data_IF_845472458395
#
_entry.id   IF_845472458395
#
_cell.length_a   1.000
_cell.length_b   1.000
_cell.length_c   1.000
_cell.angle_alpha   90.00
_cell.angle_beta   90.00
_cell.angle_gamma   90.00
#
_symmetry.space_group_name_H-M   'P 1'
#
loop_
_entity.id
_entity.type
_entity.pdbx_description
1 polymer ?
#
# COMPACT_ATOMS: atom_id res chain seq x y z
N UNK A 1 40.92 -22.99 15.03
CA UNK A 1 40.14 -22.44 15.22
C UNK A 1 38.59 -21.47 15.11
N UNK A 2 37.46 -22.02 15.82
CA UNK A 2 36.21 -22.03 14.95
C UNK A 2 35.80 -20.65 15.85
N UNK A 3 35.93 -19.43 15.54
CA UNK A 3 35.14 -18.36 15.88
C UNK A 3 33.82 -18.32 16.11
N UNK A 4 33.40 -17.95 17.09
CA UNK A 4 31.42 -18.27 17.81
C UNK A 4 31.23 -17.17 16.37
N UNK A 5 30.16 -17.30 15.58
CA UNK A 5 29.36 -16.25 15.20
C UNK A 5 28.01 -16.04 16.37
N UNK A 6 28.39 -14.78 16.89
CA UNK A 6 27.19 -14.49 18.06
C UNK A 6 25.87 -13.78 16.94
N UNK A 7 25.10 -15.44 16.72
CA UNK A 7 23.57 -14.89 16.55
C UNK A 7 22.82 -13.11 17.43
N UNK A 8 22.62 -12.04 17.32
CA UNK A 8 22.26 -11.33 18.30
C UNK A 8 20.69 -12.10 18.65
N UNK A 9 20.37 -12.39 19.67
CA UNK A 9 19.14 -12.37 20.18
C UNK A 9 18.30 -11.27 19.80
N UNK A 10 17.62 -11.28 18.98
CA UNK A 10 16.20 -10.75 18.67
C UNK A 10 15.34 -11.07 19.41
N UNK A 11 15.24 -10.43 21.21
CA UNK A 11 14.02 -10.17 21.84
C UNK A 11 13.10 -9.22 21.51
N UNK A 12 12.69 -9.33 19.94
CA UNK A 12 11.58 -8.03 20.14
C UNK A 12 11.01 -8.66 20.75
N UNK A 13 10.09 -7.78 21.89
CA UNK A 13 9.01 -8.23 22.98
C UNK A 13 7.67 -7.70 21.57
N UNK A 14 7.03 -8.45 21.89
CA UNK A 14 5.62 -8.17 20.80
C UNK A 14 5.19 -6.57 21.56
N UNK A 15 5.60 -5.74 20.78
CA UNK A 15 5.10 -4.28 21.18
C UNK A 15 3.95 -3.97 20.42
N UNK A 16 2.93 -4.35 20.88
CA UNK A 16 1.83 -3.86 20.30
C UNK A 16 1.81 -2.43 20.08
N UNK A 17 1.61 -2.03 18.84
CA UNK A 17 1.66 -0.89 17.86
C UNK A 17 0.43 0.17 18.98
N UNK A 18 0.99 1.34 18.79
CA UNK A 18 -0.15 2.40 19.43
C UNK A 18 -0.99 2.84 18.76
N UNK A 19 -2.38 2.41 18.51
CA UNK A 19 -3.02 2.92 17.22
C UNK A 19 -2.94 4.70 16.83
N UNK A 20 -2.29 4.92 15.49
CA UNK A 20 -2.38 6.16 14.97
C UNK A 20 -3.80 5.76 13.87
N UNK A 21 -4.82 6.71 14.03
CA UNK A 21 -5.77 7.19 12.47
C UNK A 21 -5.85 8.34 12.69
N UNK A 22 -4.94 8.30 10.77
CA UNK A 22 -5.58 9.78 10.32
C UNK A 22 -6.63 9.66 9.16
N UNK A 23 -7.35 10.66 9.32
CA UNK A 23 -8.62 11.14 8.57
C UNK A 23 -8.42 11.23 7.02
N UNK A 24 -8.75 10.61 6.05
CA UNK A 24 -8.69 10.90 4.81
C UNK A 24 -9.38 12.46 4.23
N UNK A 25 -10.04 12.92 5.23
CA UNK A 25 -10.95 14.42 4.58
C UNK A 25 -10.45 15.28 5.35
N UNK A 26 -9.71 16.57 4.74
CA UNK A 26 -9.91 17.75 5.34
C UNK A 26 -10.81 18.91 4.70
N UNK A 27 -11.10 18.37 3.44
CA UNK A 27 -12.11 19.09 2.44
C UNK A 27 -13.41 18.80 1.84
N UNK A 28 -14.70 19.41 1.92
CA UNK A 28 -15.25 18.81 0.86
C UNK A 28 -15.61 18.48 -0.34
N UNK A 29 -14.52 18.74 -0.93
CA UNK A 29 -14.51 17.96 -2.96
C UNK A 29 -13.73 16.25 -2.23
N UNK A 30 -12.95 16.59 -1.49
CA UNK A 30 -12.10 15.13 -1.39
C UNK A 30 -13.51 14.10 -0.56
N UNK A 31 -14.73 14.48 0.47
CA UNK A 31 -15.46 13.76 0.84
C UNK A 31 -16.31 13.52 -0.02
N UNK A 32 -16.92 14.26 -0.81
CA UNK A 32 -18.15 13.97 -2.68
C UNK A 32 -17.44 12.79 -3.13
N UNK A 33 -15.82 13.02 -3.33
CA UNK A 33 -15.24 12.07 -4.16
C UNK A 33 -15.34 10.98 -3.31
N UNK A 34 -14.56 10.67 -2.00
CA UNK A 34 -15.01 9.28 -1.44
C UNK A 34 -16.50 8.45 -1.27
N UNK A 35 -17.47 9.44 -1.10
CA UNK A 35 -18.88 8.45 -0.79
C UNK A 35 -19.25 8.55 -2.36
N UNK A 36 -19.08 9.17 -3.30
CA UNK A 36 -19.33 8.30 -4.70
C UNK A 36 -18.43 7.53 -4.87
N UNK A 37 -16.85 6.84 -4.18
CA UNK A 37 -16.44 5.72 -4.39
C UNK A 37 -16.84 4.38 -3.66
N UNK A 38 -17.46 5.03 -2.09
CA UNK A 38 -18.30 3.91 -1.51
C UNK A 38 -19.68 3.19 -2.27
N UNK A 39 -20.00 4.18 -2.58
CA UNK A 39 -21.76 2.98 -3.40
C UNK A 39 -20.74 2.43 -4.36
N UNK A 40 -19.56 2.61 -5.22
CA UNK A 40 -19.30 1.66 -6.15
C UNK A 40 -18.69 0.21 -5.47
N UNK A 41 -18.07 0.22 -4.81
CA UNK A 41 -17.18 -0.84 -4.04
C UNK A 41 -18.21 -1.88 -3.40
N UNK A 42 -19.51 -1.68 -3.63
CA UNK A 42 -20.64 -1.85 -2.98
C UNK A 42 -21.19 -3.21 -3.53
N UNK A 43 -20.99 -2.84 -4.93
CA UNK A 43 -21.79 -3.36 -6.32
C UNK A 43 -21.09 -4.58 -6.84
N UNK A 44 -20.28 -4.73 -6.21
CA UNK A 44 -19.36 -6.19 -7.55
C UNK A 44 -19.82 -7.34 -7.24
N UNK A 45 -20.11 -7.43 -8.97
CA UNK A 45 -19.80 -9.24 -9.66
C UNK A 45 -18.96 -9.62 -10.25
N UNK A 46 -18.20 -10.10 -10.09
CA UNK A 46 -16.98 -10.35 -10.88
C UNK A 46 -17.11 -11.01 -12.00
N UNK A 47 -16.80 -10.49 -13.15
CA UNK A 47 -17.10 -10.91 -14.73
C UNK A 47 -15.96 -11.49 -15.25
N UNK A 48 -15.79 -13.10 -15.30
CA UNK A 48 -14.77 -14.04 -15.58
C UNK A 48 -15.05 -13.61 -17.45
N UNK A 49 -14.15 -13.24 -18.03
CA UNK A 49 -13.88 -12.53 -19.69
C UNK A 49 -13.22 -14.19 -20.35
N UNK A 50 -13.48 -14.74 -21.08
CA UNK A 50 -12.75 -15.77 -21.48
C UNK A 50 -12.75 -14.59 -22.65
N UNK A 51 -11.66 -14.15 -22.70
CA UNK A 51 -11.08 -13.25 -24.08
C UNK A 51 -10.25 -14.12 -24.95
N UNK A 52 -9.56 -14.33 -26.02
CA UNK A 52 -8.70 -14.91 -26.30
C UNK A 52 -7.48 -14.21 -26.21
N UNK A 53 -5.98 -14.86 -26.16
CA UNK A 53 -4.82 -14.56 -26.11
C UNK A 53 -4.49 -13.51 -27.32
N UNK A 54 -5.29 -13.66 -28.86
CA UNK A 54 -4.76 -13.06 -30.06
C UNK A 54 -5.83 -11.93 -30.00
N UNK A 55 -6.88 -11.75 -29.26
CA UNK A 55 -7.66 -10.20 -29.55
C UNK A 55 -7.20 -9.35 -27.69
N UNK A 56 -6.61 -9.94 -26.98
CA UNK A 56 -5.73 -9.07 -26.02
C UNK A 56 -4.23 -8.78 -26.61
N UNK A 57 -3.68 -9.37 -27.34
CA UNK A 57 -2.39 -8.83 -28.34
C UNK A 57 -3.07 -7.66 -29.27
N UNK A 58 -4.28 -7.74 -29.91
CA UNK A 58 -4.75 -6.81 -30.74
C UNK A 58 -4.77 -5.39 -30.24
N UNK A 59 -5.90 -5.36 -28.97
CA UNK A 59 -6.10 -4.47 -28.20
C UNK A 59 -5.19 -3.89 -27.54
N UNK A 60 -3.90 -4.75 -27.30
CA UNK A 60 -2.54 -3.92 -26.60
C UNK A 60 -1.45 -3.49 -27.72
N UNK A 61 -1.60 -3.64 -28.61
CA UNK A 61 -1.13 -2.95 -29.74
C UNK A 61 -2.51 -1.40 -30.31
N UNK A 62 -2.87 -1.30 -29.98
CA UNK A 62 -4.43 0.06 -30.39
C UNK A 62 -4.29 0.83 -28.92
N UNK A 63 -3.42 0.61 -28.56
CA UNK A 63 -3.83 1.42 -26.85
C UNK A 63 -3.05 2.45 -27.26
N UNK A 64 -4.25 3.62 -26.53
CA UNK A 64 -3.85 4.89 -26.81
C UNK A 64 -3.69 6.05 -25.18
N UNK A 65 -2.94 7.11 -25.44
CA UNK A 65 -3.22 7.69 -24.18
C UNK A 65 -5.05 8.12 -24.40
N UNK A 66 -5.60 8.09 -23.25
CA UNK A 66 -7.03 8.36 -22.98
C UNK A 66 -7.18 9.54 -22.20
N UNK A 67 -6.37 9.60 -21.18
CA UNK A 67 -6.79 10.57 -20.37
C UNK A 67 -5.58 10.69 -18.97
N UNK A 68 -4.79 11.79 -19.15
CA UNK A 68 -3.86 12.44 -17.99
C UNK A 68 -4.25 13.16 -16.74
N UNK A 69 -3.80 13.02 -15.70
CA UNK A 69 -4.16 13.69 -14.65
C UNK A 69 -2.65 13.61 -13.23
N UNK A 70 -2.75 14.73 -12.91
CA UNK A 70 -1.71 14.89 -11.92
C UNK A 70 -2.06 14.08 -10.47
N UNK A 71 -1.65 13.20 -10.51
CA UNK A 71 -1.86 12.19 -9.15
C UNK A 71 -1.54 12.67 -8.02
N UNK A 72 -0.30 13.07 -7.86
CA UNK A 72 0.55 13.39 -7.18
C UNK A 72 1.26 14.76 -7.24
N UNK A 73 1.79 15.85 -6.13
CA UNK A 73 1.95 16.92 -6.03
C UNK A 73 3.74 17.02 -6.49
N UNK A 74 4.52 15.57 -6.30
CA UNK A 74 5.81 15.11 -6.37
C UNK A 74 5.81 14.07 -7.16
N UNK A 75 7.13 13.41 -7.33
CA UNK A 75 7.64 12.56 -8.08
C UNK A 75 6.79 11.24 -7.34
N UNK A 76 6.17 10.62 -8.56
CA UNK A 76 5.48 9.07 -8.02
C UNK A 76 6.58 8.10 -8.28
N UNK A 77 6.30 7.49 -6.81
CA UNK A 77 7.36 6.41 -7.03
C UNK A 77 6.57 4.96 -7.02
N UNK A 78 5.35 4.51 -6.50
CA UNK A 78 4.66 3.25 -6.54
C UNK A 78 3.17 3.81 -7.39
N UNK A 79 2.69 2.89 -7.77
CA UNK A 79 0.89 2.49 -8.33
C UNK A 79 0.33 1.30 -8.04
N UNK A 80 -0.55 1.48 -8.21
CA UNK A 80 -1.24 -0.12 -9.01
C UNK A 80 -2.69 0.52 -9.03
N UNK A 81 -3.70 -0.53 -9.74
CA UNK A 81 -4.78 -0.38 -10.23
C UNK A 81 -5.41 -0.80 -9.46
N UNK A 82 -6.73 0.21 -8.99
CA UNK A 82 -7.71 -1.01 -8.43
C UNK A 82 -8.64 -1.87 -9.05
N UNK A 83 -8.79 -2.96 -7.87
CA UNK A 83 -9.69 -3.90 -8.81
C UNK A 83 -11.89 -3.69 -9.11
N UNK A 84 -11.90 -2.66 -9.27
CA UNK A 84 -13.01 -1.82 -9.19
C UNK A 84 -13.58 -2.09 -11.10
N UNK A 85 -14.29 -2.77 -11.30
CA UNK A 85 -14.86 -2.73 -12.58
C UNK A 85 -15.55 -1.78 -12.74
N UNK A 86 -16.70 -1.46 -12.16
CA UNK A 86 -17.10 -0.42 -12.72
C UNK A 86 -16.41 1.52 -12.98
N UNK A 87 -15.49 1.67 -12.38
CA UNK A 87 -14.06 2.87 -12.54
C UNK A 87 -13.13 2.60 -12.66
N UNK A 88 -12.28 2.99 -13.42
CA UNK A 88 -10.52 2.68 -13.44
C UNK A 88 -10.00 4.10 -12.49
N UNK A 89 -9.55 3.12 -11.19
CA UNK A 89 -9.01 3.61 -10.18
C UNK A 89 -7.86 3.72 -10.12
N UNK A 90 -7.17 4.51 -10.44
CA UNK A 90 -5.32 4.28 -9.85
C UNK A 90 -4.56 5.22 -8.41
N UNK A 91 -4.12 4.14 -8.13
CA UNK A 91 -3.93 5.16 -6.38
C UNK A 91 -1.87 4.79 -6.32
N UNK A 92 -1.74 6.04 -6.26
CA UNK A 92 -0.38 5.99 -6.38
C UNK A 92 0.84 6.92 -5.22
N UNK A 93 1.98 6.40 -5.04
CA UNK A 93 2.63 6.99 -3.85
C UNK A 93 4.01 7.79 -4.56
N UNK A 94 4.06 9.06 -3.79
CA UNK A 94 4.59 9.74 -4.25
C UNK A 94 6.22 9.98 -3.10
N UNK A 95 7.09 10.37 -3.43
CA UNK A 95 8.83 10.90 -3.23
C UNK A 95 8.17 11.62 -1.39
N UNK A 96 6.98 12.05 -1.39
CA UNK A 96 7.00 12.94 -0.17
C UNK A 96 6.06 12.46 0.85
N UNK A 97 5.71 11.09 0.50
CA UNK A 97 4.52 10.26 1.48
C UNK A 97 3.21 10.80 0.88
N UNK A 98 3.04 11.26 0.52
CA UNK A 98 1.64 11.04 -0.09
C UNK A 98 1.18 10.19 -1.34
N UNK A 99 -0.12 9.96 -1.02
CA UNK A 99 -0.93 9.14 -1.79
C UNK A 99 -2.15 9.80 -2.48
N UNK A 100 -1.88 9.20 -4.25
CA UNK A 100 -3.24 9.58 -5.06
C UNK A 100 -4.11 8.97 -5.28
N UNK A 101 -5.20 9.35 -5.40
CA UNK A 101 -6.37 8.48 -5.54
C UNK A 101 -7.04 8.84 -6.83
N UNK A 102 -7.31 8.59 -8.25
CA UNK A 102 -7.17 9.18 -9.20
C UNK A 102 -8.87 8.07 -9.74
N UNK A 103 -9.51 8.88 -10.04
CA UNK A 103 -10.19 8.47 -11.35
C UNK A 103 -10.16 8.35 -12.55
N UNK A 104 -10.13 7.72 -13.06
CA UNK A 104 -9.63 7.81 -14.70
C UNK A 104 -10.62 7.80 -16.05
N UNK A 105 -11.68 7.29 -15.28
CA UNK A 105 -13.30 7.65 -16.14
C UNK A 105 -13.92 8.72 -15.87
N UNK A 106 -14.66 9.07 -14.57
CA UNK A 106 -15.05 10.00 -14.72
C UNK A 106 -14.65 11.72 -14.39
N UNK A 107 -13.03 11.55 -13.96
CA UNK A 107 -11.60 12.40 -14.14
C UNK A 107 -11.90 12.63 -12.02
N UNK A 108 -10.76 13.67 -11.62
CA UNK A 108 -10.84 13.86 -10.31
C UNK A 108 -9.95 13.02 -9.48
N UNK A 109 -8.75 13.93 -9.00
CA UNK A 109 -7.70 13.29 -8.62
C UNK A 109 -7.92 13.53 -6.57
N UNK A 110 -8.11 12.66 -5.53
CA UNK A 110 -7.76 13.21 -3.88
C UNK A 110 -6.33 12.80 -4.02
N UNK A 111 -5.71 13.72 -3.01
CA UNK A 111 -4.55 13.71 -2.47
C UNK A 111 -4.39 13.80 -1.26
N UNK A 112 -3.73 12.47 -0.11
CA UNK A 112 -3.67 12.33 0.75
C UNK A 112 -1.93 12.33 1.25
N UNK A 113 -1.77 12.78 2.36
CA UNK A 113 -0.30 13.01 3.52
C UNK A 113 -0.41 11.61 4.24
N UNK A 114 -0.76 10.29 4.29
CA UNK A 114 -0.28 9.34 5.32
C UNK A 114 0.94 9.21 5.64
N UNK A 115 1.96 9.38 5.13
CA UNK A 115 3.67 8.99 5.07
C UNK A 115 4.15 10.07 5.39
N UNK A 116 5.42 10.80 6.14
CA UNK A 116 6.35 11.51 5.91
C UNK A 116 7.43 11.36 4.96
N UNK A 117 7.68 10.46 4.38
CA UNK A 117 8.89 10.12 3.56
C UNK A 117 7.98 9.18 2.33
N UNK A 118 9.49 8.76 1.30
CA UNK A 118 8.39 8.18 0.16
C UNK A 118 8.15 6.91 0.19
N UNK A 119 6.95 7.15 -0.29
CA UNK A 119 5.84 5.70 -0.61
C UNK A 119 6.23 4.78 -1.60
N UNK A 120 7.00 3.66 -1.18
CA UNK A 120 8.02 2.76 -2.12
C UNK A 120 6.66 1.93 -2.65
N UNK A 121 5.84 1.43 -2.16
CA UNK A 121 5.56 0.00 -2.47
C UNK A 121 3.13 0.61 -1.89
N UNK A 122 2.57 0.14 -2.74
CA UNK A 122 0.58 0.87 -2.94
C UNK A 122 0.40 -0.99 -3.32
N UNK A 123 -0.30 -1.61 -2.47
CA UNK A 123 -1.28 -2.53 -2.74
C UNK A 123 -2.74 -2.60 -2.66
N UNK A 124 -3.85 -2.82 -3.59
CA UNK A 124 -4.99 -3.36 -3.12
C UNK A 124 -5.16 -4.59 -2.19
N UNK A 125 -5.65 -4.94 -1.10
CA UNK A 125 -6.06 -5.85 -0.10
C UNK A 125 -6.96 -7.02 -1.33
N UNK A 126 -6.27 -8.22 -1.69
CA UNK A 126 -6.60 -9.33 -2.30
C UNK A 126 -7.98 -9.81 -2.29
N UNK A 127 -8.84 -9.69 -0.79
CA UNK A 127 -9.69 -9.88 -0.11
C UNK A 127 -10.78 -8.98 0.06
N UNK A 128 -10.11 -7.64 0.01
CA UNK A 128 -11.15 -6.72 0.60
C UNK A 128 -10.83 -4.92 -0.44
N UNK A 129 -11.04 -4.89 -1.46
CA UNK A 129 -11.12 -4.13 -2.67
C UNK A 129 -11.22 -2.69 -1.71
N UNK A 130 -11.88 -2.37 -0.63
CA UNK A 130 -11.76 -1.41 0.02
C UNK A 130 -10.78 -1.15 0.90
N UNK A 131 -9.65 -1.77 1.03
CA UNK A 131 -8.79 -1.91 1.48
C UNK A 131 -7.44 -1.74 0.70
N UNK A 132 -6.63 -0.37 1.25
CA UNK A 132 -4.86 -0.38 0.10
C UNK A 132 -3.65 0.15 1.10
N UNK A 133 -2.69 -0.99 0.90
CA UNK A 133 -1.60 -0.85 1.60
C UNK A 133 -0.85 0.03 1.25
N UNK A 134 0.21 0.63 1.98
CA UNK A 134 1.19 1.57 1.30
C UNK A 134 2.10 1.40 2.45
N UNK A 135 3.45 1.19 1.71
CA UNK A 135 4.64 1.19 2.73
C UNK A 135 5.38 2.33 2.25
N UNK A 136 6.33 2.90 3.39
CA UNK A 136 7.42 4.25 3.38
C UNK A 136 8.34 3.62 4.13
N UNK A 137 9.27 4.51 3.78
CA UNK A 137 10.89 4.99 4.36
C UNK A 137 10.69 5.59 5.42
N UNK A 138 9.40 6.27 5.75
CA UNK A 138 9.02 6.41 7.43
C UNK A 138 9.21 5.07 8.63
N UNK A 139 9.31 4.09 7.93
CA UNK A 139 9.18 2.68 8.56
C UNK A 139 7.77 2.57 9.10
N UNK A 140 6.87 3.05 8.58
CA UNK A 140 5.50 2.46 8.54
C UNK A 140 4.86 1.85 6.96
N UNK A 141 4.37 0.78 7.58
CA UNK A 141 2.99 0.12 6.89
C UNK A 141 1.69 0.72 7.21
N UNK A 142 0.96 1.28 6.29
CA UNK A 142 -0.55 1.55 6.55
C UNK A 142 -1.56 1.09 5.97
N UNK A 143 -2.64 1.24 6.18
CA UNK A 143 -3.74 0.38 5.55
C UNK A 143 -4.89 1.82 5.19
N UNK A 144 -5.08 1.96 4.23
CA UNK A 144 -6.17 2.98 4.02
C UNK A 144 -7.85 2.10 3.75
N UNK A 145 -8.29 2.35 5.06
CA UNK A 145 -10.16 2.16 4.58
C UNK A 145 -10.62 2.67 3.87
N UNK A 146 -11.11 3.22 2.92
CA UNK A 146 -11.79 3.69 2.01
C UNK A 146 -13.53 3.65 2.51
N UNK A 147 -13.55 2.87 2.96
CA UNK A 147 -14.94 2.85 3.78
C UNK A 147 -14.78 3.66 4.85
N UNK A 148 -14.12 3.91 5.91
CA UNK A 148 -14.49 4.29 6.90
C UNK A 148 -13.56 5.68 6.31
N UNK A 149 -12.93 5.69 5.99
CA UNK A 149 -12.46 7.40 5.03
C UNK A 149 -10.78 7.46 6.48
N UNK A 150 -10.06 6.26 6.55
CA UNK A 150 -8.91 6.46 7.60
C UNK A 150 -8.12 5.57 6.84
N UNK A 151 -6.71 6.38 7.89
CA UNK A 151 -5.35 5.61 7.64
C UNK A 151 -5.33 4.88 8.68
N UNK A 152 -5.26 3.48 8.67
CA UNK A 152 -4.80 2.62 9.99
C UNK A 152 -2.94 2.61 9.62
N UNK A 153 -2.24 2.58 11.00
CA UNK A 153 -1.14 1.86 11.25
C UNK A 153 -1.07 0.73 11.51
N UNK A 154 -0.69 -0.37 10.70
CA UNK A 154 -0.70 -1.98 10.23
C UNK A 154 0.91 -2.32 11.16
N UNK A 155 2.18 -1.61 10.64
CA UNK A 155 3.43 -2.01 10.79
C UNK A 155 4.30 -0.61 11.02
N UNK A 156 4.64 -0.47 11.75
CA UNK A 156 5.77 0.39 12.38
C UNK A 156 7.15 -0.13 13.02
N UNK A 157 8.38 0.08 12.43
CA UNK A 157 9.24 -0.13 12.95
C UNK A 157 10.43 0.35 14.24
N UNK A 158 11.01 0.12 14.53
CA UNK A 158 11.75 1.06 16.23
C UNK A 158 12.63 2.31 15.30
N UNK A 159 11.65 3.11 15.18
CA UNK A 159 12.13 4.53 15.00
C UNK A 159 13.11 5.21 15.47
N UNK A 160 14.06 4.20 16.80
CA UNK A 160 15.15 4.83 17.46
C UNK A 160 16.38 4.39 16.84
N UNK A 161 15.87 3.03 15.57
CA UNK A 161 17.10 2.65 14.75
C UNK A 161 17.64 3.18 14.09
N UNK A 162 19.37 3.22 13.84
CA UNK A 162 19.86 4.21 12.85
C UNK A 162 19.07 3.76 11.74
N UNK A 163 18.25 2.90 10.90
CA UNK A 163 17.67 2.07 10.10
C UNK A 163 16.48 1.70 10.37
N UNK A 164 15.29 2.90 9.84
CA UNK A 164 13.81 2.52 10.33
C UNK A 164 13.29 2.96 9.07
N UNK A 165 13.37 2.34 7.59
CA UNK A 165 12.85 1.88 6.80
C UNK A 165 12.54 0.56 5.69
N UNK A 166 11.14 0.69 5.35
CA UNK A 166 10.75 -0.43 5.05
C UNK A 166 10.31 0.35 3.18
N UNK A 167 10.87 -0.92 2.53
CA UNK A 167 11.22 -1.12 1.47
C UNK A 167 9.80 -1.34 0.53
N UNK A 168 9.78 -2.42 0.81
CA UNK A 168 8.32 -3.31 0.12
C UNK A 168 7.26 -4.12 0.96
N UNK A 169 5.85 -4.08 0.59
CA UNK A 169 5.29 -5.23 1.39
C UNK A 169 4.36 -6.10 0.26
N UNK A 170 3.91 -7.17 1.19
CA UNK A 170 3.59 -7.99 -0.18
C UNK A 170 2.62 -8.79 0.62
N UNK A 171 0.99 -9.16 0.05
CA UNK A 171 0.20 -9.46 1.13
C UNK A 171 0.27 -11.62 0.86
N UNK A 172 0.58 -11.79 1.68
CA UNK A 172 0.81 -13.47 2.15
C UNK A 172 -0.71 -14.06 1.58
N UNK A 173 -1.54 -13.45 2.78
CA UNK A 173 -3.13 -13.80 3.06
C UNK A 173 -3.93 -12.93 3.79
N UNK A 174 -5.32 -13.13 3.79
CA UNK A 174 -6.00 -12.11 4.49
C UNK A 174 -5.71 -11.46 5.72
N UNK A 175 -4.69 -12.03 6.65
CA UNK A 175 -4.35 -11.55 7.70
C UNK A 175 -2.98 -11.46 7.61
N UNK A 176 -2.03 -11.75 6.41
CA UNK A 176 -0.73 -11.55 6.89
C UNK A 176 -0.18 -10.96 5.52
N UNK A 177 1.10 -10.00 6.18
CA UNK A 177 1.49 -9.11 5.09
C UNK A 177 3.04 -9.29 5.66
N UNK A 178 3.78 -9.62 4.34
CA UNK A 178 5.76 -9.50 4.15
C UNK A 178 5.61 -8.42 4.36
N UNK A 179 6.97 -7.83 5.02
CA UNK A 179 7.48 -6.62 5.05
C UNK A 179 9.10 -6.47 4.63
N UNK A 180 9.73 -6.07 3.81
CA UNK A 180 10.61 -5.92 3.74
C UNK A 180 11.89 -4.79 4.76
N UNK A 181 12.65 -4.82 5.30
CA UNK A 181 12.83 -3.92 6.04
C UNK A 181 14.87 -3.32 5.32
N UNK A 182 15.01 -2.01 5.70
CA UNK A 182 16.29 -1.24 4.86
C UNK A 182 17.37 -2.24 5.61
N UNK A 183 17.23 -2.94 6.37
CA UNK A 183 18.49 -3.89 6.95
C UNK A 183 18.74 -4.99 6.29
N UNK A 184 17.92 -5.75 5.04
CA UNK A 184 18.45 -6.43 4.73
C UNK A 184 17.39 -7.80 4.90
N UNK A 185 16.54 -7.62 6.31
CA UNK A 185 15.40 -8.49 6.67
C UNK A 185 14.48 -8.59 6.26
N UNK A 186 13.52 -9.41 5.90
CA UNK A 186 12.44 -9.60 5.81
C UNK A 186 11.30 -10.24 6.94
N UNK A 187 10.01 -9.19 7.32
CA UNK A 187 9.01 -9.84 8.59
C UNK A 187 7.92 -10.49 7.65
N UNK A 188 7.33 -11.20 8.90
CA UNK A 188 5.78 -11.40 8.54
C UNK A 188 4.96 -11.10 10.03
N UNK A 189 4.40 -10.08 9.54
CA UNK A 189 3.65 -9.04 10.08
C UNK A 189 2.42 -9.56 10.15
N UNK A 190 1.26 -9.98 11.21
CA UNK A 190 0.29 -10.40 11.16
C UNK A 190 -1.01 -9.05 11.44
N UNK A 191 -1.78 -8.78 10.98
CA UNK A 191 -2.90 -7.73 10.29
C UNK A 191 -3.35 -7.73 11.54
N UNK A 192 -4.01 -9.00 12.43
CA UNK A 192 -4.92 -8.84 13.40
C UNK A 192 -4.16 -8.89 14.61
N UNK A 193 -3.07 -8.68 14.69
CA UNK A 193 -2.46 -8.31 16.22
C UNK A 193 -1.35 -7.06 15.94
N UNK A 194 -1.42 -6.60 14.60
CA UNK A 194 -0.35 -5.35 14.21
C UNK A 194 1.14 -5.79 15.12
N UNK A 195 1.31 -7.09 14.18
CA UNK A 195 2.86 -7.48 15.13
C UNK A 195 3.40 -8.53 14.14
N UNK A 196 5.00 -7.95 14.67
CA UNK A 196 5.55 -9.02 14.08
C UNK A 196 5.52 -10.74 14.38
N UNK A 197 4.90 -11.39 13.58
CA UNK A 197 5.34 -12.68 14.02
C UNK A 197 6.81 -13.45 13.97
N UNK A 198 7.51 -13.45 12.77
CA UNK A 198 8.78 -13.73 12.48
C UNK A 198 9.86 -12.71 11.81
N UNK A 199 10.87 -12.40 11.49
CA UNK A 199 11.88 -12.21 11.03
C UNK A 199 12.55 -12.91 10.43
N UNK A 200 13.04 -12.76 8.83
CA UNK A 200 14.18 -13.39 8.32
C UNK A 200 15.18 -12.56 7.83
N UNK A 201 16.65 -12.65 7.71
CA UNK A 201 17.63 -12.37 7.81
C UNK A 201 18.04 -12.58 6.02
N UNK A 202 17.75 -11.92 5.10
CA UNK A 202 17.99 -12.43 3.61
C UNK A 202 19.26 -11.91 3.02
N UNK A 203 19.96 -10.77 3.62
CA UNK A 203 21.07 -10.60 3.29
C UNK A 203 22.00 -9.21 4.20
N UNK A 204 22.97 -8.85 3.77
CA UNK A 204 23.74 -8.02 4.72
C UNK A 204 23.16 -6.60 4.19
N UNK A 205 22.69 -5.38 4.65
CA UNK A 205 22.34 -4.11 4.05
C UNK A 205 23.89 -3.77 3.10
N UNK A 206 23.56 -3.58 2.14
CA UNK A 206 24.86 -2.95 0.88
C UNK A 206 25.43 -1.28 1.57
#
# INVERSE_FOLDING_TARGET
QASPTSTPSYQEEEARIEEEFIPMSESGESADFLDGLKASLSQESSKSSTESLSSLIQDMRSLKLAVVARANSTRVQAMCIHPLESKLLVVSGSKNGQLGLWNATEGGVVQFRPHVAPVNCVTVDNTDASKVFSTSHDGTVRCADLNKSVFDLVYQTDKKSNFCHITWHEQINHNTILVAHGTGEAGVVDLRAKAVQHWFHCHPRS
#
